data_IF_437312433375
#
_entry.id   IF_437312433375
#
_cell.length_a   1.000
_cell.length_b   1.000
_cell.length_c   1.000
_cell.angle_alpha   90.00
_cell.angle_beta   90.00
_cell.angle_gamma   90.00
#
_symmetry.space_group_name_H-M   'P 1'
#
loop_
_entity.id
_entity.type
_entity.pdbx_description
1 polymer ?
#
# COMPACT_ATOMS: atom_id res chain seq x y z
N UNK A 1 -6.37 -76.68 34.81
CA UNK A 1 -6.60 -75.09 35.01
C UNK A 1 -5.20 -74.38 34.67
N UNK A 2 -5.88 -74.22 33.06
CA UNK A 2 -4.37 -73.09 32.97
C UNK A 2 -5.05 -71.50 33.59
N UNK A 3 -4.00 -70.73 33.98
CA UNK A 3 -4.46 -69.51 34.47
C UNK A 3 -2.99 -68.67 33.25
N UNK A 4 -3.33 -67.82 32.58
CA UNK A 4 -2.88 -67.23 31.60
C UNK A 4 -2.07 -66.21 32.06
N UNK A 5 -1.00 -65.65 31.67
CA UNK A 5 -0.31 -64.71 31.38
C UNK A 5 -0.38 -64.05 30.41
N UNK A 6 -1.37 -63.18 30.70
CA UNK A 6 -1.86 -61.44 29.15
C UNK A 6 -0.22 -60.76 29.62
N UNK A 7 0.76 -60.36 28.67
CA UNK A 7 1.94 -59.59 28.87
C UNK A 7 1.09 -58.11 28.80
N UNK A 8 1.57 -56.94 30.00
CA UNK A 8 1.09 -55.34 29.79
C UNK A 8 1.46 -55.57 28.23
N UNK A 9 0.23 -54.36 27.44
CA UNK A 9 0.88 -53.26 26.44
C UNK A 9 1.96 -52.59 27.11
N UNK A 10 2.45 -52.57 25.94
CA UNK A 10 3.68 -51.24 25.71
C UNK A 10 2.78 -50.39 24.77
N UNK A 11 2.65 -49.21 25.65
CA UNK A 11 2.26 -47.79 25.41
C UNK A 11 3.02 -47.61 23.75
N UNK A 12 2.28 -47.89 23.00
CA UNK A 12 2.56 -47.12 21.65
C UNK A 12 3.06 -45.96 22.03
N UNK A 13 4.17 -45.59 22.11
CA UNK A 13 4.77 -44.41 21.24
C UNK A 13 4.09 -44.49 20.27
N UNK A 14 2.82 -43.80 19.99
CA UNK A 14 2.60 -43.26 18.88
C UNK A 14 3.23 -42.50 18.08
N UNK A 15 4.62 -41.99 17.45
CA UNK A 15 5.25 -41.65 16.45
C UNK A 15 4.35 -40.58 15.85
N UNK A 16 4.07 -39.70 16.09
CA UNK A 16 3.25 -38.48 15.50
C UNK A 16 3.94 -38.16 14.58
N UNK A 17 3.75 -38.63 13.48
CA UNK A 17 4.06 -38.36 11.96
C UNK A 17 4.35 -36.42 12.01
N UNK A 18 5.13 -35.72 12.05
CA UNK A 18 5.63 -34.47 11.89
C UNK A 18 4.43 -33.76 11.26
N UNK A 19 3.19 -32.88 11.97
CA UNK A 19 2.47 -32.16 11.69
C UNK A 19 2.59 -31.31 10.49
N UNK A 20 2.84 -31.54 9.26
CA UNK A 20 3.33 -30.55 8.50
C UNK A 20 2.22 -29.43 8.63
N UNK A 21 3.24 -27.94 9.09
CA UNK A 21 2.86 -27.06 9.58
C UNK A 21 2.53 -26.64 8.71
N UNK A 22 1.66 -25.47 8.48
CA UNK A 22 1.71 -24.08 7.41
C UNK A 22 3.00 -23.18 7.95
N UNK A 23 3.62 -22.72 6.81
CA UNK A 23 4.60 -21.25 8.04
C UNK A 23 4.31 -20.83 8.30
N UNK A 24 2.75 -19.77 8.46
CA UNK A 24 2.36 -18.76 9.41
C UNK A 24 1.74 -19.82 10.96
N UNK A 25 1.72 -21.08 10.53
CA UNK A 25 1.57 -21.94 11.77
C UNK A 25 2.57 -22.23 12.61
N UNK A 26 3.51 -22.25 11.89
CA UNK A 26 5.10 -22.66 12.38
C UNK A 26 5.21 -21.14 13.09
N UNK A 27 5.14 -20.27 12.52
CA UNK A 27 5.89 -18.68 12.99
C UNK A 27 4.86 -18.69 14.39
N UNK A 28 3.13 -18.89 14.44
CA UNK A 28 2.51 -18.92 15.59
C UNK A 28 3.09 -19.32 16.88
N UNK A 29 3.80 -20.95 16.54
CA UNK A 29 3.73 -21.53 17.30
C UNK A 29 5.15 -21.48 17.89
N UNK A 30 5.97 -20.54 17.30
CA UNK A 30 7.28 -20.15 17.81
C UNK A 30 6.61 -19.14 18.56
N UNK A 31 6.52 -17.83 18.44
CA UNK A 31 5.58 -16.94 18.75
C UNK A 31 5.24 -17.16 20.37
N UNK A 32 4.24 -18.09 20.54
CA UNK A 32 3.42 -19.08 21.32
C UNK A 32 4.50 -19.50 22.35
N UNK A 33 5.85 -20.31 21.98
CA UNK A 33 6.37 -20.64 22.72
C UNK A 33 7.14 -20.23 23.28
N UNK A 34 6.95 -18.62 23.38
CA UNK A 34 8.74 -17.72 23.45
C UNK A 34 9.99 -17.70 23.65
N UNK A 35 10.42 -18.55 22.52
CA UNK A 35 11.60 -18.18 21.94
C UNK A 35 12.19 -17.22 21.33
N UNK A 36 12.20 -16.27 22.14
CA UNK A 36 13.05 -14.81 22.00
C UNK A 36 13.71 -14.72 20.95
N UNK A 37 14.77 -15.76 21.10
CA UNK A 37 15.76 -16.03 19.91
C UNK A 37 15.93 -15.54 18.32
N UNK A 38 14.30 -16.37 17.98
CA UNK A 38 14.06 -16.84 16.93
C UNK A 38 12.83 -15.51 16.28
N UNK A 39 11.78 -15.57 17.37
CA UNK A 39 11.08 -14.45 16.36
C UNK A 39 10.75 -13.60 17.45
N UNK A 40 12.15 -12.58 17.32
CA UNK A 40 11.87 -11.39 18.19
C UNK A 40 11.99 -10.16 16.71
N UNK A 41 11.02 -9.79 17.02
CA UNK A 41 10.38 -7.92 16.02
C UNK A 41 9.56 -9.05 14.76
N UNK A 42 9.09 -10.04 15.19
CA UNK A 42 8.40 -10.83 13.98
C UNK A 42 6.67 -10.44 14.73
N UNK A 43 5.97 -10.15 13.65
CA UNK A 43 4.81 -9.45 13.92
C UNK A 43 3.74 -10.16 13.01
N UNK A 44 2.70 -10.83 13.25
CA UNK A 44 1.93 -11.28 12.36
C UNK A 44 0.16 -10.49 12.42
N UNK A 45 -0.51 -10.00 11.36
CA UNK A 45 -1.63 -9.67 11.41
C UNK A 45 -2.50 -10.43 10.06
N UNK A 46 -3.83 -10.51 10.70
CA UNK A 46 -4.63 -11.48 10.05
C UNK A 46 -6.17 -10.55 9.98
N UNK A 47 -6.63 -10.40 8.43
CA UNK A 47 -7.79 -9.36 8.58
C UNK A 47 -8.44 -10.98 7.81
N UNK A 48 -10.01 -11.08 8.02
CA UNK A 48 -10.88 -12.19 7.73
C UNK A 48 -11.71 -11.28 6.62
N UNK A 49 -11.72 -11.47 5.45
CA UNK A 49 -13.62 -11.41 5.03
C UNK A 49 -14.07 -12.73 4.79
N UNK A 50 -14.91 -12.71 5.70
CA UNK A 50 -15.84 -13.62 5.72
C UNK A 50 -15.56 -14.35 7.12
N UNK A 51 -16.78 -15.75 7.13
CA UNK A 51 -16.12 -16.66 8.40
C UNK A 51 -15.92 -17.88 7.71
N UNK A 52 -14.51 -18.35 8.29
CA UNK A 52 -13.62 -19.84 7.81
C UNK A 52 -14.80 -20.51 8.04
N UNK A 53 -15.00 -21.64 6.94
CA UNK A 53 -16.06 -22.70 6.80
C UNK A 53 -15.38 -23.65 7.96
N UNK A 54 -16.10 -24.60 9.03
CA UNK A 54 -15.88 -25.84 9.48
C UNK A 54 -15.28 -27.01 9.13
N UNK A 55 -15.15 -26.61 7.48
CA UNK A 55 -14.21 -27.92 6.77
C UNK A 55 -13.28 -27.55 6.61
N UNK A 56 -12.85 -26.35 6.85
CA UNK A 56 -11.18 -25.83 6.54
C UNK A 56 -10.41 -25.87 7.63
N UNK A 57 -9.23 -26.58 7.75
CA UNK A 57 -8.66 -26.72 9.07
C UNK A 57 -7.48 -25.36 8.51
N UNK A 58 -7.12 -24.60 7.42
CA UNK A 58 -6.35 -23.68 7.20
C UNK A 58 -6.56 -22.40 7.90
N UNK A 59 -7.84 -21.83 7.41
CA UNK A 59 -8.06 -20.68 8.40
C UNK A 59 -8.74 -20.42 9.65
N UNK A 60 -8.92 -21.92 10.59
CA UNK A 60 -9.28 -21.71 11.39
C UNK A 60 -8.36 -21.17 13.29
N UNK A 61 -9.14 -19.75 13.29
CA UNK A 61 -8.63 -19.39 14.19
C UNK A 61 -9.21 -19.57 15.68
N UNK A 62 -8.14 -19.50 16.81
CA UNK A 62 -8.66 -20.30 18.02
C UNK A 62 -9.85 -19.14 18.76
N UNK A 63 -10.30 -18.59 17.77
CA UNK A 63 -11.67 -17.45 18.58
C UNK A 63 -12.78 -17.17 17.95
N UNK A 64 -12.88 -17.93 16.29
CA UNK A 64 -13.93 -18.01 15.45
C UNK A 64 -15.12 -18.38 15.88
N UNK A 65 -15.63 -18.24 16.69
CA UNK A 65 -17.38 -18.56 17.00
C UNK A 65 -17.92 -18.91 15.77
N UNK A 66 -18.54 -20.36 16.10
CA UNK A 66 -19.64 -20.84 14.38
C UNK A 66 -20.69 -20.13 14.66
N UNK A 67 -20.62 -18.74 14.21
CA UNK A 67 -21.50 -18.24 13.37
C UNK A 67 -22.18 -18.10 12.23
N UNK A 68 -23.15 -19.13 11.50
CA UNK A 68 -23.39 -19.07 10.00
C UNK A 68 -22.51 -18.83 8.87
N UNK A 69 -21.90 -19.57 8.17
CA UNK A 69 -21.11 -19.28 6.84
C UNK A 69 -21.80 -18.82 6.01
N UNK A 70 -22.39 -17.38 6.32
CA UNK A 70 -22.85 -16.28 5.16
C UNK A 70 -21.74 -15.97 3.82
N UNK A 71 -21.51 -16.20 2.34
CA UNK A 71 -20.34 -15.81 2.11
C UNK A 71 -20.60 -14.19 2.15
N UNK A 72 -18.95 -13.39 1.68
CA UNK A 72 -19.22 -12.06 2.20
C UNK A 72 -18.67 -11.89 0.41
N UNK A 73 -19.30 -10.60 0.04
CA UNK A 73 -18.49 -10.07 -1.44
C UNK A 73 -16.47 -10.10 -1.08
N UNK A 74 -16.08 -10.75 -2.02
CA UNK A 74 -14.72 -10.60 -1.62
C UNK A 74 -14.19 -10.17 -3.30
N UNK A 75 -14.80 -9.81 -4.15
CA UNK A 75 -13.64 -9.16 -5.15
C UNK A 75 -15.13 -8.86 -6.45
N UNK A 76 -15.31 -7.73 -6.84
CA UNK A 76 -16.06 -7.84 -8.70
C UNK A 76 -15.39 -7.56 -9.48
N UNK A 77 -15.67 -8.95 -10.02
CA UNK A 77 -15.35 -9.39 -11.34
C UNK A 77 -15.44 -8.17 -12.80
N UNK A 78 -16.73 -7.57 -12.40
CA UNK A 78 -17.75 -7.19 -13.67
C UNK A 78 -18.43 -6.13 -13.03
N UNK A 79 -18.39 -5.03 -13.69
CA UNK A 79 -19.16 -3.62 -13.28
C UNK A 79 -19.83 -3.14 -14.84
N UNK A 80 -21.31 -2.96 -15.02
CA UNK A 80 -21.63 -2.32 -15.97
C UNK A 80 -22.22 -0.64 -15.45
N UNK A 81 -22.13 0.43 -16.46
CA UNK A 81 -22.61 1.40 -15.80
C UNK A 81 -24.31 1.67 -15.69
N UNK A 82 -24.53 1.94 -14.88
CA UNK A 82 -26.20 2.09 -14.77
C UNK A 82 -26.70 2.85 -15.96
N UNK A 83 -26.04 4.13 -16.96
CA UNK A 83 -26.88 4.69 -17.74
C UNK A 83 -27.13 3.42 -19.13
N UNK A 84 -26.90 2.37 -19.14
CA UNK A 84 -26.46 1.10 -19.77
C UNK A 84 -28.22 0.60 -19.91
N UNK A 85 -28.44 1.11 -18.73
CA UNK A 85 -30.13 0.34 -18.32
C UNK A 85 -31.06 1.40 -18.90
N UNK A 86 -31.13 2.48 -19.30
CA UNK A 86 -31.88 3.59 -19.55
C UNK A 86 -32.06 3.28 -21.46
N UNK A 87 -33.38 3.63 -21.83
CA UNK A 87 -34.04 3.31 -22.92
C UNK A 87 -34.42 4.70 -24.12
N UNK A 88 -34.19 6.02 -22.96
CA UNK A 88 -34.06 7.28 -23.72
C UNK A 88 -32.72 7.54 -24.34
N UNK A 89 -32.22 8.32 -24.97
CA UNK A 89 -31.32 8.33 -25.51
C UNK A 89 -30.61 9.97 -24.62
N UNK A 90 -31.49 10.87 -24.72
CA UNK A 90 -31.24 12.02 -24.40
C UNK A 90 -30.90 11.90 -22.99
N UNK A 91 -31.89 11.11 -21.86
CA UNK A 91 -31.47 11.23 -20.37
C UNK A 91 -30.40 9.93 -20.08
N UNK A 92 -29.90 9.26 -20.79
CA UNK A 92 -28.78 8.21 -20.80
C UNK A 92 -27.57 8.86 -21.13
N UNK A 93 -27.64 10.08 -22.29
CA UNK A 93 -26.75 11.26 -22.69
C UNK A 93 -26.20 12.23 -21.07
N UNK A 94 -27.48 12.78 -20.76
CA UNK A 94 -27.13 13.06 -19.92
C UNK A 94 -26.56 12.74 -18.17
N UNK A 95 -27.09 11.56 -18.24
CA UNK A 95 -26.26 10.67 -17.00
C UNK A 95 -24.91 9.99 -17.63
N UNK A 96 -25.40 10.07 -18.17
CA UNK A 96 -23.23 9.69 -18.97
C UNK A 96 -21.96 10.81 -18.50
N UNK A 97 -23.03 11.69 -19.01
CA UNK A 97 -22.09 13.13 -18.66
C UNK A 97 -21.52 13.07 -17.08
N UNK A 98 -23.10 13.29 -16.78
CA UNK A 98 -23.05 13.64 -15.01
C UNK A 98 -21.99 12.75 -14.12
N UNK A 99 -21.99 11.36 -14.86
CA UNK A 99 -21.23 10.44 -13.89
C UNK A 99 -19.65 10.71 -14.62
N UNK A 100 -19.36 11.07 -15.11
CA UNK A 100 -17.71 11.73 -15.71
C UNK A 100 -17.83 12.77 -15.17
N UNK A 101 -18.65 13.99 -14.84
CA UNK A 101 -18.19 15.22 -14.08
C UNK A 101 -17.65 14.45 -12.86
N UNK A 102 -18.69 13.97 -12.08
CA UNK A 102 -18.60 13.01 -10.76
C UNK A 102 -17.32 12.36 -10.58
N UNK A 103 -16.93 11.57 -11.50
CA UNK A 103 -16.18 10.39 -11.70
C UNK A 103 -14.31 11.21 -11.67
N UNK A 104 -14.28 12.24 -12.28
CA UNK A 104 -13.15 12.67 -12.90
C UNK A 104 -12.74 14.65 -12.39
N UNK A 105 -14.06 15.32 -12.22
CA UNK A 105 -14.30 16.57 -12.22
C UNK A 105 -14.67 16.80 -11.01
N UNK A 106 -14.72 15.92 -10.22
CA UNK A 106 -15.78 15.86 -8.57
C UNK A 106 -16.63 16.95 -8.63
N UNK A 107 -17.54 17.06 -9.86
CA UNK A 107 -19.19 17.18 -10.12
C UNK A 107 -19.01 18.68 -10.21
N UNK A 108 -17.56 19.09 -10.04
CA UNK A 108 -17.68 20.98 -10.88
C UNK A 108 -17.23 21.18 -12.18
N UNK A 109 -17.54 20.58 -13.11
CA UNK A 109 -17.29 20.85 -13.97
C UNK A 109 -17.45 19.76 -15.33
N UNK A 110 -17.65 19.82 -16.54
CA UNK A 110 -17.71 18.83 -17.60
C UNK A 110 -16.66 18.01 -18.12
N UNK A 111 -16.37 17.19 -18.37
CA UNK A 111 -15.29 16.54 -19.27
C UNK A 111 -15.26 16.82 -20.83
N UNK A 112 -14.40 17.07 -21.27
CA UNK A 112 -13.86 17.51 -22.97
C UNK A 112 -12.89 16.69 -23.06
N UNK A 113 -13.03 15.67 -24.12
CA UNK A 113 -11.67 14.70 -24.79
C UNK A 113 -11.24 13.80 -23.06
N UNK A 114 -10.08 14.47 -22.96
CA UNK A 114 -9.20 13.80 -21.87
C UNK A 114 -8.89 15.20 -20.52
N UNK A 115 -9.67 16.09 -21.01
CA UNK A 115 -9.57 17.38 -19.68
C UNK A 115 -10.88 17.81 -19.02
N UNK A 116 -11.28 18.20 -17.61
CA UNK A 116 -11.87 18.57 -17.02
C UNK A 116 -12.27 20.29 -17.18
N UNK A 117 -13.45 20.74 -17.80
CA UNK A 117 -13.75 22.00 -17.55
C UNK A 117 -14.17 22.61 -16.68
N UNK A 118 -13.56 22.90 -15.66
CA UNK A 118 -14.05 23.56 -14.31
C UNK A 118 -15.12 24.77 -14.68
N UNK A 119 -15.98 24.65 -13.64
CA UNK A 119 -16.93 25.79 -13.36
C UNK A 119 -16.27 27.09 -12.45
N UNK A 120 -16.64 28.09 -12.74
CA UNK A 120 -16.25 29.48 -12.02
C UNK A 120 -16.30 29.38 -10.71
N UNK A 121 -17.16 28.32 -9.82
CA UNK A 121 -17.22 28.34 -8.44
C UNK A 121 -15.80 27.26 -7.87
N UNK A 122 -15.43 26.44 -8.97
CA UNK A 122 -14.34 25.63 -8.54
C UNK A 122 -12.88 26.16 -8.79
N UNK A 123 -12.33 27.16 -8.86
CA UNK A 123 -11.35 27.84 -8.86
C UNK A 123 -10.86 28.10 -7.19
N UNK A 124 -9.15 27.70 -7.16
CA UNK A 124 -9.01 28.06 -6.11
C UNK A 124 -8.46 29.43 -5.67
N UNK A 125 -8.54 29.81 -4.68
CA UNK A 125 -7.59 31.54 -4.34
C UNK A 125 -6.80 31.69 -4.82
N UNK A 126 -5.39 30.75 -5.77
CA UNK A 126 -5.27 31.36 -6.87
C UNK A 126 -5.41 31.60 -8.22
N UNK A 127 -6.71 31.46 -8.48
CA UNK A 127 -7.54 31.21 -9.61
C UNK A 127 -7.10 30.41 -10.31
N UNK A 128 -6.29 29.38 -10.03
CA UNK A 128 -6.30 28.23 -11.11
C UNK A 128 -7.51 26.88 -10.63
N UNK A 129 -7.94 26.54 -12.04
CA UNK A 129 -8.61 24.82 -12.08
C UNK A 129 -8.42 24.27 -10.77
N UNK A 130 -9.80 23.91 -10.03
CA UNK A 130 -9.61 22.51 -8.53
C UNK A 130 -10.79 21.99 -8.78
N UNK A 131 -11.39 21.68 -10.03
CA UNK A 131 -12.55 20.79 -10.15
C UNK A 131 -11.49 19.50 -10.02
N UNK A 132 -10.70 18.62 -11.12
CA UNK A 132 -10.25 17.72 -11.09
C UNK A 132 -9.12 17.84 -10.03
N UNK A 133 -8.92 16.16 -9.38
CA UNK A 133 -8.25 16.16 -7.94
C UNK A 133 -6.54 15.62 -8.20
N UNK A 134 -5.59 16.60 -8.16
CA UNK A 134 -4.25 16.14 -8.22
C UNK A 134 -3.93 15.28 -6.77
N UNK A 135 -3.51 14.38 -7.52
CA UNK A 135 -3.04 12.99 -6.40
C UNK A 135 -1.69 13.30 -5.97
N UNK A 136 -2.07 13.26 -4.68
CA UNK A 136 -0.58 13.37 -3.94
C UNK A 136 0.30 12.14 -4.13
N UNK A 137 1.63 12.66 -4.34
CA UNK A 137 2.88 11.72 -5.02
C UNK A 137 3.34 10.65 -3.03
N UNK A 138 3.34 9.68 -3.54
CA UNK A 138 3.87 9.09 -1.94
C UNK A 138 5.48 8.74 -2.49
N UNK A 139 6.79 9.61 -1.95
CA UNK A 139 8.20 9.18 -1.88
C UNK A 139 8.27 8.25 -1.08
N UNK A 140 9.08 7.44 -1.62
CA UNK A 140 9.26 5.86 -0.86
C UNK A 140 10.77 5.41 -1.41
N UNK A 141 11.08 4.70 0.21
CA UNK A 141 12.47 4.20 -0.30
C UNK A 141 12.67 3.10 -1.45
N UNK A 142 13.95 2.98 -1.92
CA UNK A 142 13.73 1.83 -3.04
C UNK A 142 13.68 0.53 -2.35
N UNK A 143 12.96 -0.36 -2.72
CA UNK A 143 13.07 -1.75 -2.41
C UNK A 143 14.30 -2.43 -3.07
N UNK A 144 14.93 -2.18 -3.92
CA UNK A 144 15.83 -3.12 -4.40
C UNK A 144 17.19 -2.24 -3.82
N UNK A 145 17.40 -0.94 -3.62
CA UNK A 145 18.25 -0.02 -3.11
C UNK A 145 18.38 0.06 -1.41
N UNK A 146 18.75 -0.37 -0.60
CA UNK A 146 18.92 -0.36 1.11
C UNK A 146 20.02 1.31 1.20
N UNK A 147 19.76 2.22 1.99
CA UNK A 147 19.95 2.92 1.97
C UNK A 147 21.62 3.00 3.02
N UNK A 148 22.24 3.58 2.17
CA UNK A 148 23.82 3.66 2.97
C UNK A 148 23.96 5.23 2.65
N UNK A 149 25.50 5.30 4.38
CA UNK A 149 26.20 6.04 4.63
C UNK A 149 26.10 7.33 3.08
N UNK A 150 26.37 6.78 2.40
CA UNK A 150 26.63 8.05 0.82
C UNK A 150 25.21 7.99 -0.29
N UNK A 151 24.48 7.44 -0.43
CA UNK A 151 23.44 6.70 -0.95
C UNK A 151 22.20 6.73 -0.28
N UNK A 152 21.15 7.53 -1.09
CA UNK A 152 19.75 7.36 -0.63
C UNK A 152 19.11 7.03 -1.83
N UNK A 153 18.18 6.23 -2.37
CA UNK A 153 17.60 5.76 -3.10
C UNK A 153 16.16 5.64 -3.19
N UNK A 154 15.17 7.38 -4.10
CA UNK A 154 13.84 7.57 -3.96
C UNK A 154 12.87 6.97 -4.99
N UNK A 155 11.68 6.80 -4.47
CA UNK A 155 11.02 5.86 -6.20
C UNK A 155 9.58 6.54 -5.33
N UNK A 156 8.79 7.07 -6.48
CA UNK A 156 7.36 6.93 -6.55
C UNK A 156 6.92 7.10 -7.69
N UNK A 157 5.63 6.61 -7.43
CA UNK A 157 4.56 6.33 -8.72
C UNK A 157 4.07 7.48 -9.36
N UNK A 158 4.19 7.45 -10.90
CA UNK A 158 3.41 9.07 -11.93
C UNK A 158 2.07 8.30 -11.96
N UNK A 159 0.94 9.42 -11.14
CA UNK A 159 -0.21 9.25 -10.44
C UNK A 159 -1.04 9.75 -11.13
N UNK A 160 -0.68 10.12 -12.81
CA UNK A 160 -1.44 11.33 -13.56
C UNK A 160 -2.35 10.51 -13.89
N UNK A 161 -3.81 11.06 -13.76
CA UNK A 161 -4.98 10.44 -13.94
C UNK A 161 -5.15 10.32 -15.72
N UNK A 162 -6.25 9.25 -16.03
CA UNK A 162 -6.18 9.24 -17.24
C UNK A 162 -7.01 10.29 -17.91
N UNK A 163 -7.93 11.20 -16.77
CA UNK A 163 -8.96 12.46 -17.43
C UNK A 163 -8.86 13.31 -16.28
N UNK A 164 -8.76 14.68 -17.01
CA UNK A 164 -8.64 15.66 -15.92
C UNK A 164 -7.44 16.28 -15.87
N UNK A 165 -6.52 16.09 -14.44
CA UNK A 165 -5.28 16.96 -13.93
C UNK A 165 -4.19 16.33 -14.77
N UNK A 166 -3.28 17.38 -15.49
CA UNK A 166 -2.18 16.71 -15.98
C UNK A 166 -0.77 17.31 -15.24
N UNK A 167 0.63 16.00 -14.88
CA UNK A 167 1.37 16.34 -14.22
C UNK A 167 2.37 16.93 -15.25
N UNK A 168 2.92 18.12 -14.88
CA UNK A 168 3.78 18.77 -15.86
C UNK A 168 5.16 18.47 -15.42
N UNK A 169 5.19 18.69 -13.55
CA UNK A 169 6.52 18.62 -13.00
C UNK A 169 6.70 17.99 -11.61
N UNK A 170 7.43 17.28 -10.94
CA UNK A 170 7.80 17.11 -9.63
C UNK A 170 8.58 18.23 -8.73
N UNK A 171 8.50 18.75 -7.59
CA UNK A 171 9.25 19.68 -6.99
C UNK A 171 9.88 18.83 -5.76
N UNK A 172 11.04 18.42 -5.71
CA UNK A 172 11.73 17.33 -4.64
C UNK A 172 12.34 18.19 -4.15
N UNK A 173 12.32 18.65 -2.31
CA UNK A 173 13.16 19.82 -1.63
C UNK A 173 14.28 18.11 -0.68
N UNK A 174 15.21 18.33 -0.70
CA UNK A 174 15.93 17.63 -0.09
C UNK A 174 16.81 18.74 0.95
N UNK A 175 16.46 18.49 2.45
CA UNK A 175 17.29 19.12 3.86
C UNK A 175 17.63 17.97 4.66
N UNK A 176 19.66 18.30 5.00
CA UNK A 176 20.12 17.73 5.47
C UNK A 176 19.68 18.61 7.20
N UNK A 177 19.90 17.72 8.36
CA UNK A 177 19.81 18.10 9.41
C UNK A 177 20.51 17.17 10.06
N UNK A 178 21.51 18.03 10.71
CA UNK A 178 22.64 17.37 12.00
C UNK A 178 21.91 17.40 13.20
N UNK A 179 21.89 16.40 13.89
CA UNK A 179 21.43 17.10 15.14
C UNK A 179 23.53 16.78 16.17
N UNK A 180 23.22 18.21 16.04
CA UNK A 180 24.68 18.27 16.56
C UNK A 180 24.78 18.29 18.86
N UNK A 181 23.25 18.46 19.20
CA UNK A 181 23.64 17.72 20.73
C UNK A 181 22.23 16.75 21.00
N UNK A 182 22.58 16.25 21.56
CA UNK A 182 21.50 15.55 22.22
C UNK A 182 20.80 15.70 23.31
N UNK A 183 21.12 16.54 24.00
CA UNK A 183 20.33 16.83 25.02
C UNK A 183 19.49 18.07 25.02
N UNK A 184 19.29 18.98 23.77
CA UNK A 184 18.27 19.86 23.73
C UNK A 184 17.36 19.41 22.13
N UNK A 185 16.78 19.15 22.13
CA UNK A 185 15.70 18.88 20.58
C UNK A 185 15.61 19.72 19.83
N UNK A 186 16.30 20.94 19.80
CA UNK A 186 15.90 22.48 19.37
C UNK A 186 16.64 22.96 18.91
N UNK A 187 18.22 22.99 18.83
CA UNK A 187 18.89 23.23 17.59
C UNK A 187 18.64 22.72 16.30
N UNK A 188 17.78 22.51 15.69
CA UNK A 188 17.94 22.58 13.64
C UNK A 188 18.84 23.43 12.92
N UNK A 189 20.29 22.88 13.09
CA UNK A 189 21.09 23.74 11.95
C UNK A 189 21.07 22.86 10.72
N UNK A 190 20.51 23.69 10.12
CA UNK A 190 19.95 24.03 8.51
C UNK A 190 21.27 24.00 7.97
N UNK A 191 21.64 22.72 6.86
CA UNK A 191 23.17 22.62 6.54
C UNK A 191 23.06 22.92 5.04
N UNK A 192 22.36 22.38 4.40
CA UNK A 192 21.52 22.75 3.04
C UNK A 192 20.57 22.53 2.41
N UNK A 193 19.46 23.64 1.81
CA UNK A 193 18.21 22.94 1.22
C UNK A 193 18.45 22.90 -0.40
N UNK A 194 18.27 21.78 -0.88
CA UNK A 194 18.52 21.61 -2.50
C UNK A 194 17.34 21.38 -3.03
N UNK A 195 16.98 22.27 -3.98
CA UNK A 195 15.70 21.74 -4.83
C UNK A 195 16.19 20.84 -5.87
N UNK A 196 15.82 19.59 -6.09
CA UNK A 196 15.67 19.26 -7.36
C UNK A 196 14.72 19.06 -8.24
N UNK A 197 14.20 19.27 -9.13
CA UNK A 197 13.80 19.72 -10.92
C UNK A 197 13.50 17.66 -11.24
N UNK A 198 12.79 17.05 -11.00
CA UNK A 198 12.74 15.79 -11.60
C UNK A 198 11.76 15.24 -12.85
N UNK A 199 12.96 15.47 -13.91
CA UNK A 199 12.33 15.51 -15.06
C UNK A 199 11.50 14.08 -15.39
N UNK A 200 10.09 14.09 -15.88
CA UNK A 200 9.60 13.03 -16.20
C UNK A 200 10.28 11.66 -17.08
N UNK A 201 10.46 10.46 -17.32
CA UNK A 201 11.00 9.50 -18.04
C UNK A 201 9.48 8.74 -17.71
N UNK A 202 9.13 7.83 -18.56
CA UNK A 202 8.21 7.07 -18.82
C UNK A 202 7.95 5.72 -18.33
N UNK A 203 9.20 5.13 -17.40
CA UNK A 203 9.90 4.36 -16.85
C UNK A 203 10.09 4.42 -15.39
N UNK A 204 9.63 4.03 -14.89
CA UNK A 204 9.77 4.27 -12.91
C UNK A 204 10.66 5.38 -12.77
N UNK A 205 10.23 6.43 -11.95
CA UNK A 205 10.43 7.52 -11.63
C UNK A 205 11.63 7.13 -10.28
N UNK A 206 13.03 7.47 -10.49
CA UNK A 206 13.88 7.31 -9.32
C UNK A 206 14.83 8.61 -8.98
N UNK A 207 14.77 9.06 -8.09
CA UNK A 207 16.31 9.79 -7.75
C UNK A 207 17.10 9.11 -6.81
N UNK A 208 18.56 8.83 -7.09
CA UNK A 208 19.73 8.85 -6.60
C UNK A 208 20.26 9.72 -6.09
N UNK A 209 20.48 10.25 -4.66
CA UNK A 209 21.00 11.01 -3.63
C UNK A 209 22.44 10.27 -3.57
N UNK A 210 23.38 10.67 -4.34
CA UNK A 210 25.14 10.50 -3.50
C UNK A 210 25.45 11.39 -2.97
N UNK A 211 26.13 10.99 -2.08
CA UNK A 211 27.18 12.04 -1.94
C UNK A 211 28.46 12.44 -2.39
N UNK A 212 28.50 13.35 -3.23
CA UNK A 212 30.22 13.71 -3.79
C UNK A 212 31.12 13.72 -2.36
N UNK A 213 31.97 13.65 -2.37
CA UNK A 213 32.86 13.98 -1.46
C UNK A 213 33.38 15.07 -1.78
N UNK A 214 33.78 15.86 -0.76
CA UNK A 214 33.51 17.62 -1.13
C UNK A 214 35.49 17.96 -1.84
N UNK A 215 35.11 17.59 -2.72
CA UNK A 215 36.39 17.49 -3.65
C UNK A 215 36.25 17.81 -5.07
N UNK A 216 34.96 17.50 -5.97
CA UNK A 216 34.64 17.65 -7.18
C UNK A 216 33.63 19.22 -7.21
N UNK A 217 34.34 20.10 -6.40
CA UNK A 217 33.79 21.47 -6.60
C UNK A 217 35.47 22.14 -8.16
N UNK A 218 34.99 22.35 -8.87
CA UNK A 218 36.39 22.87 -9.65
C UNK A 218 37.18 22.27 -10.67
N UNK A 219 36.41 21.92 -11.78
CA UNK A 219 37.41 21.92 -13.01
C UNK A 219 36.28 23.05 -13.94
N UNK A 220 37.05 23.68 -14.70
CA UNK A 220 36.28 24.32 -16.24
C UNK A 220 36.04 23.66 -16.97
#
# INVERSE_FOLDING_TARGET
>A
MGKGNSPSDESEEREKDPKSLTFPAYVVSLLDSGDELMASGVRMYCENRGSCPSSCHLCHTTEGQKRQEEPVLLEVTKAAPLYELLTENETRKAIYEAMLSQLWCSGGGDVIDDWCRCDSTTFSIDGLPNCAPLPQPVLRLSLAHEPSSSLVVLEWDHTEPAIGVKIVDYLISLERVTITDRAEMSKVETEQKEAFEAQTRKDGEQLAFRERPYWLKNID
#
